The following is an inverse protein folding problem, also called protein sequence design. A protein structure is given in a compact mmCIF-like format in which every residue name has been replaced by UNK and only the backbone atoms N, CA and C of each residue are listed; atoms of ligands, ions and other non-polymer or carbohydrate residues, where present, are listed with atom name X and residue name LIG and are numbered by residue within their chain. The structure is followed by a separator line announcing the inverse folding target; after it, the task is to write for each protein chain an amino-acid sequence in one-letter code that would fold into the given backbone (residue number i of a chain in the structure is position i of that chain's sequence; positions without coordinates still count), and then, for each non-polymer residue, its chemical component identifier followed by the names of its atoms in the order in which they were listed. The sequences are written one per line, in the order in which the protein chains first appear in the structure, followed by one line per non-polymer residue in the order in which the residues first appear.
data_IF_723745875039
#
_entry.id   IF_723745875039
#
_cell.length_a   1.000
_cell.length_b   1.000
_cell.length_c   1.000
_cell.angle_alpha   90.00
_cell.angle_beta   90.00
_cell.angle_gamma   90.00
#
_symmetry.space_group_name_H-M   'P 1'
#
loop_
_entity.id
_entity.type
_entity.pdbx_description
1 polymer ?
#
# COMPACT_ATOMS: atom_id res chain seq x y z
N UNK A 1 34.79 -3.16 -1.16
CA UNK A 1 33.82 -2.35 -1.03
C UNK A 1 32.40 -1.59 -1.63
N UNK A 2 31.49 -2.03 -1.70
CA UNK A 2 30.37 -2.27 -2.42
C UNK A 2 29.80 -0.51 -2.12
N UNK A 3 30.29 0.34 -2.90
CA UNK A 3 29.17 1.40 -3.23
C UNK A 3 28.16 1.53 -3.57
N UNK A 4 27.54 1.95 -2.13
CA UNK A 4 25.65 2.17 -2.07
C UNK A 4 25.69 3.65 -3.26
N UNK A 5 25.72 3.70 -4.51
CA UNK A 5 24.91 4.36 -5.48
C UNK A 5 23.75 4.95 -5.21
N UNK A 6 23.00 6.17 -5.87
CA UNK A 6 21.32 6.21 -5.25
C UNK A 6 20.49 5.44 -5.78
N UNK A 7 19.77 4.99 -4.48
CA UNK A 7 18.75 3.76 -4.85
C UNK A 7 17.74 4.56 -5.58
N UNK A 8 17.76 4.94 -6.92
CA UNK A 8 16.91 5.38 -7.74
C UNK A 8 16.13 4.25 -8.59
N UNK A 9 14.64 4.23 -9.22
CA UNK A 9 14.25 3.94 -10.19
C UNK A 9 13.99 4.53 -11.75
N UNK A 10 14.82 3.52 -12.28
CA UNK A 10 14.63 4.33 -13.82
C UNK A 10 13.86 3.77 -14.56
N UNK A 11 13.05 4.17 -15.43
CA UNK A 11 12.17 3.74 -16.80
C UNK A 11 12.58 4.09 -18.07
N UNK A 12 12.73 3.17 -19.03
CA UNK A 12 13.00 2.96 -20.50
C UNK A 12 11.58 3.53 -20.91
N UNK A 13 11.92 4.61 -21.60
CA UNK A 13 10.63 5.53 -22.36
C UNK A 13 10.31 4.70 -23.38
N UNK A 14 10.69 3.52 -24.39
CA UNK A 14 10.83 3.08 -25.54
C UNK A 14 10.15 1.65 -25.15
N UNK A 15 9.54 1.34 -23.69
CA UNK A 15 9.04 -0.07 -23.48
C UNK A 15 8.16 0.23 -22.09
N UNK A 16 8.32 1.30 -21.08
CA UNK A 16 7.96 0.85 -19.97
C UNK A 16 8.55 0.85 -18.72
N UNK A 17 9.19 -0.53 -19.16
CA UNK A 17 9.86 -1.36 -18.40
C UNK A 17 10.84 -0.71 -16.97
N UNK A 18 10.86 -0.41 -15.81
CA UNK A 18 11.36 -0.06 -14.91
C UNK A 18 12.73 -0.76 -14.31
N UNK A 19 13.55 -0.32 -13.85
CA UNK A 19 14.94 -0.87 -13.63
C UNK A 19 15.42 0.03 -12.08
N UNK A 20 16.14 -0.50 -11.47
CA UNK A 20 16.80 0.16 -10.42
C UNK A 20 18.36 0.89 -11.30
N UNK A 21 18.39 1.79 -10.92
CA UNK A 21 19.20 2.67 -11.56
C UNK A 21 20.77 2.14 -11.33
N UNK A 22 20.97 1.77 -10.52
CA UNK A 22 22.75 1.05 -10.41
C UNK A 22 21.94 -0.03 -11.44
N UNK A 23 21.58 -1.12 -11.25
CA UNK A 23 21.76 -1.61 -12.16
C UNK A 23 21.43 -1.73 -13.38
N UNK A 24 20.75 -0.87 -13.92
CA UNK A 24 20.64 -0.74 -14.94
C UNK A 24 21.90 0.63 -15.69
N UNK A 25 22.55 0.74 -14.74
CA UNK A 25 24.10 1.82 -15.12
C UNK A 25 24.79 0.66 -15.59
N UNK A 26 25.31 -0.83 -14.38
CA UNK A 26 25.70 -1.36 -14.76
C UNK A 26 25.53 -2.08 -16.06
N UNK A 27 24.46 -2.52 -16.38
CA UNK A 27 23.94 -2.88 -17.48
C UNK A 27 24.43 -2.20 -19.22
N UNK A 28 24.33 -0.89 -18.57
CA UNK A 28 24.68 -0.35 -19.95
C UNK A 28 26.13 0.15 -20.45
N UNK A 29 27.03 -0.19 -19.11
CA UNK A 29 28.49 -0.07 -18.97
C UNK A 29 29.17 -1.33 -18.96
N UNK A 30 28.56 -2.23 -18.90
CA UNK A 30 28.88 -3.48 -19.80
C UNK A 30 28.55 -3.99 -20.96
N UNK A 31 27.13 -3.26 -21.30
CA UNK A 31 26.96 -3.42 -23.16
C UNK A 31 28.05 -2.40 -23.55
N UNK A 32 28.56 -1.71 -23.69
CA UNK A 32 29.73 -0.31 -23.96
C UNK A 32 31.03 -0.96 -23.54
N UNK A 33 31.48 -2.16 -23.37
CA UNK A 33 32.66 -2.61 -23.21
C UNK A 33 32.88 -3.91 -24.34
N UNK A 34 31.96 -4.61 -24.78
CA UNK A 34 31.81 -5.36 -25.93
C UNK A 34 31.96 -4.27 -27.15
N UNK A 35 33.24 -4.92 -27.68
CA UNK A 35 33.51 -3.88 -28.96
C UNK A 35 32.72 -4.40 -30.12
N UNK A 36 31.56 -5.11 -30.54
CA UNK A 36 30.57 -5.33 -31.24
C UNK A 36 29.35 -4.40 -30.64
N UNK A 37 29.11 -3.57 -29.99
CA UNK A 37 28.06 -3.17 -29.13
C UNK A 37 28.19 -1.55 -28.87
N UNK A 38 29.53 -0.99 -29.15
CA UNK A 38 29.95 0.45 -29.25
C UNK A 38 28.96 1.28 -29.90
N UNK A 39 27.95 1.13 -30.91
CA UNK A 39 26.71 1.63 -31.80
C UNK A 39 25.84 1.35 -31.95
N UNK A 40 25.42 0.01 -31.38
CA UNK A 40 24.27 -0.53 -31.35
C UNK A 40 23.19 0.14 -30.21
N UNK A 41 22.21 0.63 -30.74
CA UNK A 41 20.92 0.31 -30.07
C UNK A 41 20.93 -0.56 -28.56
N UNK A 42 20.82 -0.10 -27.45
CA UNK A 42 20.61 -0.83 -25.98
C UNK A 42 19.70 -1.69 -26.06
N UNK A 43 19.27 -3.37 -25.79
CA UNK A 43 17.78 -3.63 -25.74
C UNK A 43 17.26 -4.02 -24.50
N UNK A 44 15.53 -3.63 -24.37
CA UNK A 44 15.74 -4.22 -22.79
C UNK A 44 16.11 -5.20 -22.43
N UNK A 45 16.08 -5.72 -20.99
CA UNK A 45 16.41 -6.58 -20.44
C UNK A 45 15.40 -7.64 -20.86
N UNK A 46 13.88 -6.88 -20.77
CA UNK A 46 12.69 -7.99 -20.39
C UNK A 46 12.18 -8.17 -21.44
N UNK A 47 11.83 -7.18 -22.44
CA UNK A 47 11.15 -7.13 -23.92
C UNK A 47 12.18 -7.05 -25.15
N UNK A 48 13.20 -7.00 -25.06
CA UNK A 48 14.17 -6.53 -25.86
C UNK A 48 13.95 -5.90 -27.02
N UNK A 49 13.22 -4.25 -26.53
CA UNK A 49 12.74 -3.55 -27.51
C UNK A 49 14.07 -2.34 -27.47
N UNK A 50 14.74 -2.71 -28.63
CA UNK A 50 15.61 -1.00 -28.54
C UNK A 50 15.76 0.15 -28.25
N UNK A 51 16.60 0.06 -27.18
CA UNK A 51 16.71 1.92 -26.59
C UNK A 51 17.97 2.45 -26.44
N UNK A 52 18.41 3.77 -26.36
CA UNK A 52 19.13 4.39 -26.08
C UNK A 52 19.11 4.91 -25.00
N UNK A 53 20.60 5.56 -24.70
CA UNK A 53 20.79 5.63 -23.06
C UNK A 53 19.74 7.43 -22.59
N UNK A 54 19.73 8.30 -23.62
CA UNK A 54 18.58 9.21 -23.94
C UNK A 54 17.33 8.79 -23.39
N UNK A 55 17.13 7.53 -23.31
CA UNK A 55 15.35 7.34 -23.55
C UNK A 55 15.71 6.57 -22.09
N UNK A 56 16.41 6.58 -20.83
CA UNK A 56 16.26 6.45 -19.67
C UNK A 56 15.99 7.42 -18.66
N UNK A 57 15.04 7.45 -18.22
CA UNK A 57 14.17 8.10 -17.12
C UNK A 57 14.69 7.95 -15.65
N UNK A 58 14.88 9.01 -15.24
CA UNK A 58 15.01 8.36 -13.66
C UNK A 58 13.40 8.90 -13.29
N UNK A 59 12.58 7.20 -12.30
CA UNK A 59 11.47 7.87 -11.85
C UNK A 59 11.92 8.52 -10.23
N UNK A 60 11.44 9.64 -10.36
CA UNK A 60 11.63 10.55 -9.18
C UNK A 60 10.21 9.90 -8.79
N UNK A 61 9.54 9.00 -8.29
CA UNK A 61 8.62 8.91 -7.52
C UNK A 61 8.76 9.63 -5.79
N UNK A 62 7.69 10.77 -5.61
CA UNK A 62 7.65 11.07 -4.00
C UNK A 62 6.67 9.79 -3.60
N UNK A 63 6.89 8.77 -2.47
CA UNK A 63 6.36 7.57 -2.23
C UNK A 63 5.45 8.27 -0.62
N UNK A 64 5.68 9.36 -0.47
CA UNK A 64 5.30 10.33 1.33
C UNK A 64 3.78 10.16 0.53
N UNK A 65 3.36 10.78 -0.20
CA UNK A 65 1.80 10.84 -0.23
C UNK A 65 0.71 9.72 -0.50
N UNK A 66 1.53 8.40 -0.48
CA UNK A 66 1.04 7.19 -0.90
C UNK A 66 1.17 6.45 0.24
N UNK A 67 1.88 6.61 1.18
CA UNK A 67 2.53 6.08 2.77
C UNK A 67 1.24 6.84 3.82
N UNK A 68 1.74 7.99 3.10
CA UNK A 68 0.23 8.64 4.36
C UNK A 68 -1.18 8.79 3.77
N UNK A 69 -1.44 8.53 2.47
CA UNK A 69 -3.07 7.74 2.55
C UNK A 69 -2.90 6.68 2.92
N UNK A 70 -2.06 5.29 2.85
CA UNK A 70 -2.05 4.10 3.33
C UNK A 70 -2.17 4.22 5.09
N UNK A 71 -1.59 5.23 5.75
CA UNK A 71 -1.57 5.10 7.24
C UNK A 71 -3.07 5.99 7.43
N UNK A 72 -3.38 6.93 6.68
CA UNK A 72 -4.75 7.46 7.13
C UNK A 72 -6.23 6.58 6.85
N UNK A 73 -5.61 5.70 6.23
CA UNK A 73 -7.10 4.12 5.57
C UNK A 73 -6.78 3.28 6.88
N UNK A 74 -5.47 3.11 7.26
CA UNK A 74 -5.20 1.99 8.43
C UNK A 74 -6.36 2.40 9.87
N UNK A 75 -6.14 3.76 10.30
CA UNK A 75 -6.55 4.29 11.06
C UNK A 75 -7.99 5.08 11.18
N UNK A 76 -8.53 5.11 9.37
CA UNK A 76 -9.89 4.84 10.04
C UNK A 76 -10.66 3.70 10.21
N UNK A 77 -9.90 2.69 9.30
CA UNK A 77 -10.26 1.18 9.74
C UNK A 77 -10.50 0.55 11.00
N UNK A 78 -9.69 1.36 11.98
CA UNK A 78 -9.45 0.61 13.18
C UNK A 78 -10.48 1.68 14.05
N UNK A 79 -10.74 3.07 13.63
CA UNK A 79 -12.00 3.72 14.27
C UNK A 79 -13.10 3.67 14.06
N UNK A 80 -13.61 2.70 12.40
CA UNK A 80 -14.86 1.84 12.35
C UNK A 80 -15.01 0.69 12.85
N UNK A 81 -13.91 -0.47 13.37
CA UNK A 81 -13.91 -1.64 14.48
C UNK A 81 -14.54 -0.73 15.81
N UNK A 82 -13.54 -0.10 16.23
CA UNK A 82 -14.07 0.25 17.67
C UNK A 82 -15.44 0.91 17.82
N UNK A 83 -15.77 1.64 16.43
CA UNK A 83 -17.70 2.49 17.04
C UNK A 83 -18.68 1.38 16.89
N UNK A 84 -18.70 0.21 16.39
CA UNK A 84 -19.06 -1.07 16.01
C UNK A 84 -19.36 -2.00 17.29
N UNK A 85 -17.99 -2.46 18.06
CA UNK A 85 -18.05 -2.45 19.35
C UNK A 85 -18.47 -2.12 19.90
N UNK A 86 -18.37 -0.69 20.51
CA UNK A 86 -19.66 -0.15 21.26
C UNK A 86 -20.94 -0.07 21.42
N UNK A 87 -21.03 0.00 20.25
CA UNK A 87 -22.33 0.12 19.33
C UNK A 87 -23.42 -1.41 19.56
N UNK A 88 -22.30 -2.29 19.69
CA UNK A 88 -23.10 -3.76 19.70
C UNK A 88 -23.02 -4.17 21.40
N UNK A 89 -22.04 -3.42 22.25
CA UNK A 89 -22.16 -3.15 23.86
C UNK A 89 -23.53 -2.46 24.23
N UNK A 90 -23.30 -1.61 23.79
CA UNK A 90 -24.39 -0.33 24.46
C UNK A 90 -26.00 -1.25 23.98
N UNK A 91 -26.33 -1.97 22.68
CA UNK A 91 -27.22 -3.06 22.80
C UNK A 91 -27.60 -3.58 23.39
N UNK A 92 -26.36 -5.10 23.66
CA UNK A 92 -26.80 -5.71 24.62
C UNK A 92 -26.77 -5.08 26.09
N UNK A 93 -26.38 -4.05 26.67
CA UNK A 93 -27.08 -3.58 27.89
C UNK A 93 -28.83 -3.15 27.87
N UNK A 94 -29.05 -2.45 26.75
CA UNK A 94 -30.35 -1.96 26.49
C UNK A 94 -31.76 -2.95 26.85
N UNK A 95 -30.63 -4.26 25.89
CA UNK A 95 -31.82 -5.16 25.89
C UNK A 95 -32.14 -5.86 27.80
N UNK A 96 -30.76 -5.80 27.97
CA UNK A 96 -30.79 -6.98 29.71
C UNK A 96 -31.28 -5.95 29.99
N UNK A 97 -31.25 -4.64 30.32
CA UNK A 97 -32.39 -3.25 31.28
C UNK A 97 -33.90 -3.74 31.01
N UNK A 98 -34.16 -3.62 29.50
CA UNK A 98 -35.58 -3.87 29.14
C UNK A 98 -35.96 -5.02 29.79
N UNK A 99 -35.57 -6.15 29.57
CA UNK A 99 -35.73 -8.33 30.43
C UNK A 99 -35.54 -7.22 32.29
N UNK A 100 -35.02 -6.40 32.50
CA UNK A 100 -35.08 -6.31 34.18
C UNK A 100 -36.55 -5.57 34.36
N UNK A 101 -36.69 -4.71 33.61
CA UNK A 101 -38.23 -3.94 33.22
C UNK A 101 -39.22 -4.20 33.31
N UNK A 102 -38.91 -5.54 32.84
CA UNK A 102 -40.89 -6.69 32.24
C UNK A 102 -40.54 -6.95 33.07
N UNK A 103 -39.55 -7.66 33.91
CA UNK A 103 -39.39 -8.60 34.79
C UNK A 103 -40.13 -8.05 36.68
N UNK A 104 -39.90 -6.87 36.49
CA UNK A 104 -40.16 -5.98 37.60
C UNK A 104 -42.02 -5.82 37.60
N UNK A 105 -42.30 -5.32 36.68
CA UNK A 105 -43.48 -5.26 36.14
C UNK A 105 -44.18 -6.58 36.38
N UNK A 106 -44.26 -7.20 35.73
CA UNK A 106 -44.90 -8.50 36.39
C UNK A 106 -44.57 -8.97 37.39
N UNK A 107 -43.44 -8.44 38.40
CA UNK A 107 -43.59 -8.85 39.41
C UNK A 107 -44.54 -8.18 40.64
N UNK A 108 -44.82 -6.85 39.95
CA UNK A 108 -45.29 -5.91 40.58
C UNK A 108 -47.06 -5.86 40.50
N UNK A 109 -47.32 -6.38 39.12
CA UNK A 109 -48.86 -6.95 39.11
C UNK A 109 -49.23 -7.78 39.66
N UNK A 110 -48.52 -9.33 40.08
CA UNK A 110 -48.57 -10.22 40.84
C UNK A 110 -49.08 -9.64 42.07
N UNK A 111 -48.28 -8.64 43.04
CA UNK A 111 -48.29 -8.50 44.46
C UNK A 111 -49.12 -7.30 44.50
N UNK A 112 -50.17 -6.73 43.45
CA UNK A 112 -51.36 -5.99 43.47
C UNK A 112 -52.26 -6.85 43.52
N UNK A 113 -52.03 -8.02 43.24
CA UNK A 113 -53.73 -9.19 43.07
C UNK A 113 -53.63 -10.25 44.28
N UNK A 114 -53.25 -9.78 45.84
CA UNK A 114 -53.29 -10.80 46.94
C UNK A 114 -53.55 -9.45 47.38
#
# INVERSE_FOLDING_TARGET
MRSSGPRGITMLKTCGHTFCFSCLSTFIQNARQSRRNRRRNLKCMLCRAPFTQSEVLPLKMNLNPIVQAIEHLEKSIEGHANIKEENINFKMQNDSLKARMVELKMKTERNHNI
#
